data_IF_416846929105
#
_entry.id   IF_416846929105
#
_cell.length_a   1.000
_cell.length_b   1.000
_cell.length_c   1.000
_cell.angle_alpha   90.00
_cell.angle_beta   90.00
_cell.angle_gamma   90.00
#
_symmetry.space_group_name_H-M   'P 1'
#
loop_
_entity.id
_entity.type
_entity.pdbx_description
1 polymer ?
#
# COMPACT_ATOMS: atom_id res chain seq x y z
N UNK A 1 15.55 16.53 -11.94
CA UNK A 1 16.63 15.98 -11.82
C UNK A 1 17.88 15.36 -13.23
N UNK A 2 17.46 15.56 -14.56
CA UNK A 2 18.11 14.88 -15.73
C UNK A 2 18.38 16.40 -16.38
N UNK A 3 18.03 17.15 -16.41
CA UNK A 3 17.86 18.29 -16.90
C UNK A 3 19.58 19.10 -16.72
N UNK A 4 19.75 19.25 -15.67
CA UNK A 4 20.99 19.64 -15.09
C UNK A 4 22.07 18.96 -15.54
N UNK A 5 22.54 17.95 -15.50
CA UNK A 5 23.26 16.81 -16.23
C UNK A 5 23.62 17.03 -17.74
N UNK A 6 22.27 16.91 -18.00
CA UNK A 6 22.79 17.23 -19.53
C UNK A 6 23.01 19.13 -20.00
N UNK A 7 22.86 19.55 -19.57
CA UNK A 7 23.52 21.13 -19.64
C UNK A 7 25.08 21.30 -19.44
N UNK A 8 25.24 20.54 -18.32
CA UNK A 8 26.70 20.34 -18.26
C UNK A 8 27.17 19.75 -18.94
N UNK A 9 27.14 18.54 -19.53
CA UNK A 9 27.79 17.82 -20.17
C UNK A 9 27.52 18.19 -21.75
N UNK A 10 26.34 19.34 -22.14
CA UNK A 10 26.56 19.99 -23.44
C UNK A 10 27.05 21.40 -23.08
N UNK A 11 27.40 21.67 -22.42
CA UNK A 11 28.88 22.59 -22.00
C UNK A 11 27.96 23.88 -22.40
N UNK A 12 26.60 23.73 -21.83
CA UNK A 12 25.73 25.66 -21.79
C UNK A 12 25.63 25.88 -20.59
N UNK A 13 26.32 25.14 -19.26
CA UNK A 13 26.11 25.45 -17.80
C UNK A 13 27.58 25.46 -17.16
N UNK A 14 28.52 26.65 -16.82
CA UNK A 14 29.64 26.38 -15.89
C UNK A 14 29.45 25.07 -14.89
N UNK A 15 30.58 24.65 -14.16
CA UNK A 15 29.83 22.92 -13.23
C UNK A 15 29.91 24.11 -12.16
N UNK A 16 28.60 24.03 -11.38
CA UNK A 16 28.66 24.84 -10.19
C UNK A 16 28.84 23.61 -8.97
N UNK A 17 30.03 24.18 -8.29
CA UNK A 17 30.79 23.53 -7.08
C UNK A 17 29.90 22.01 -6.61
N UNK A 18 28.91 22.13 -6.90
CA UNK A 18 27.09 21.05 -6.07
C UNK A 18 27.40 20.09 -6.66
N UNK A 19 27.46 19.97 -7.74
CA UNK A 19 27.24 18.49 -8.79
C UNK A 19 27.63 17.39 -8.41
N UNK A 20 28.80 17.52 -7.68
CA UNK A 20 29.54 15.57 -7.38
C UNK A 20 29.16 15.40 -6.01
N UNK A 21 28.16 15.98 -5.00
CA UNK A 21 28.00 15.40 -3.99
C UNK A 21 27.30 14.28 -3.78
N UNK A 22 27.04 13.34 -4.58
CA UNK A 22 26.90 11.90 -3.90
C UNK A 22 27.19 10.96 -3.55
N UNK A 23 29.06 11.28 -4.18
CA UNK A 23 29.94 9.70 -3.55
C UNK A 23 30.01 10.35 -1.72
N UNK A 24 29.84 11.34 -1.23
CA UNK A 24 29.79 11.58 0.07
C UNK A 24 28.97 11.06 0.72
N UNK A 25 27.43 10.93 0.68
CA UNK A 25 26.19 10.71 1.37
C UNK A 25 26.82 9.18 0.60
N UNK A 26 26.96 8.37 2.33
CA UNK A 26 26.79 6.81 2.30
C UNK A 26 25.44 6.31 1.99
N UNK A 27 25.22 5.63 1.02
CA UNK A 27 23.85 5.19 0.86
C UNK A 27 23.37 4.35 1.89
N UNK A 28 22.15 4.44 2.55
CA UNK A 28 21.33 3.20 3.24
C UNK A 28 21.54 2.14 2.57
N UNK A 29 22.16 1.06 3.22
CA UNK A 29 21.78 -0.66 2.79
C UNK A 29 20.76 -0.83 3.19
N UNK A 30 19.53 -0.99 2.04
CA UNK A 30 18.62 -0.97 1.83
C UNK A 30 18.42 -2.38 2.68
N UNK A 31 17.56 -2.90 3.82
CA UNK A 31 17.39 -4.16 3.73
C UNK A 31 16.29 -5.00 3.02
N UNK A 32 17.38 -6.06 2.09
CA UNK A 32 16.03 -7.04 1.70
C UNK A 32 15.20 -8.03 2.33
N UNK A 33 13.69 -7.60 2.24
CA UNK A 33 12.85 -8.43 2.73
C UNK A 33 13.05 -10.39 1.79
N UNK A 34 13.30 -11.06 2.20
CA UNK A 34 12.99 -12.58 1.74
C UNK A 34 11.66 -12.50 1.59
N UNK A 35 10.90 -12.78 0.73
CA UNK A 35 9.60 -13.23 0.67
C UNK A 35 9.53 -14.61 1.96
N UNK A 36 8.71 -14.66 3.24
CA UNK A 36 8.59 -15.65 3.90
C UNK A 36 7.87 -16.62 2.79
N UNK A 37 8.50 -18.06 3.36
CA UNK A 37 8.27 -19.04 2.78
C UNK A 37 6.51 -19.43 3.32
N UNK A 38 5.62 -19.94 2.02
CA UNK A 38 4.41 -20.34 1.86
C UNK A 38 3.71 -20.64 2.76
N UNK A 39 4.69 -21.72 4.23
CA UNK A 39 4.21 -22.20 5.28
C UNK A 39 4.19 -21.37 6.48
N UNK A 40 5.04 -19.79 6.34
CA UNK A 40 4.31 -19.28 7.38
C UNK A 40 3.64 -17.81 7.65
N UNK A 41 2.50 -17.97 6.13
CA UNK A 41 1.40 -17.38 6.09
C UNK A 41 0.41 -17.63 7.09
N UNK A 42 0.00 -19.13 7.17
CA UNK A 42 -0.69 -19.72 8.37
C UNK A 42 -0.93 -19.02 9.30
N UNK A 43 0.83 -19.05 9.88
CA UNK A 43 1.23 -19.00 11.17
C UNK A 43 1.01 -17.28 11.10
N UNK A 44 1.39 -16.50 10.17
CA UNK A 44 1.19 -15.10 10.04
C UNK A 44 -0.56 -14.78 10.53
N UNK A 45 -1.16 -15.37 9.85
CA UNK A 45 -2.84 -15.07 9.90
C UNK A 45 -3.66 -15.39 11.02
N UNK A 46 -2.90 -16.48 11.82
CA UNK A 46 -3.21 -16.49 13.03
C UNK A 46 -3.02 -15.52 13.98
N UNK A 47 -1.66 -15.15 14.19
CA UNK A 47 -1.03 -14.17 14.84
C UNK A 47 -1.91 -12.80 14.81
N UNK A 48 -2.20 -12.42 13.51
CA UNK A 48 -3.03 -11.01 13.10
C UNK A 48 -4.52 -11.29 13.95
N UNK A 49 -4.70 -12.30 13.90
CA UNK A 49 -6.53 -12.87 14.25
C UNK A 49 -6.41 -12.60 15.68
N UNK A 50 -5.04 -12.93 16.78
CA UNK A 50 -5.07 -13.06 17.69
C UNK A 50 -4.54 -11.35 18.59
N UNK A 51 -4.11 -10.95 17.35
CA UNK A 51 -3.74 -9.66 17.76
C UNK A 51 -4.38 -8.64 18.12
N UNK A 52 -3.94 -7.52 19.32
CA UNK A 52 -4.92 -6.41 19.70
C UNK A 52 -5.02 -5.41 18.84
N UNK A 53 -5.44 -5.52 17.33
CA UNK A 53 -5.79 -4.77 16.25
C UNK A 53 -7.10 -4.10 15.85
N UNK A 54 -7.08 -3.19 15.96
CA UNK A 54 -8.07 -2.68 15.45
C UNK A 54 -8.54 -2.90 14.29
N UNK A 55 -10.29 -3.26 14.53
CA UNK A 55 -10.87 -4.13 13.05
C UNK A 55 -10.54 -4.25 11.79
N UNK A 56 -10.34 -2.84 11.80
CA UNK A 56 -10.36 -2.03 10.38
C UNK A 56 -8.89 -1.96 9.82
N UNK A 57 -8.23 -2.13 10.51
CA UNK A 57 -6.38 -2.02 10.10
C UNK A 57 -6.16 -3.67 10.53
N UNK A 58 -7.02 -4.83 10.83
CA UNK A 58 -6.86 -5.88 10.39
C UNK A 58 -7.45 -6.20 9.10
N UNK A 59 -8.47 -5.68 8.49
CA UNK A 59 -9.54 -6.35 7.45
C UNK A 59 -8.03 -5.00 6.26
N UNK A 60 -7.33 -4.31 6.41
CA UNK A 60 -6.41 -3.78 5.56
C UNK A 60 -5.79 -4.70 5.25
N UNK A 61 -4.86 -5.34 6.58
CA UNK A 61 -3.78 -6.40 6.31
C UNK A 61 -4.11 -7.01 5.54
N UNK A 62 -5.49 -8.04 6.24
CA UNK A 62 -6.01 -9.26 4.97
C UNK A 62 -5.86 -8.95 3.49
N UNK A 63 -6.72 -7.44 3.72
CA UNK A 63 -6.52 -7.27 2.14
C UNK A 63 -5.58 -7.09 1.11
N UNK A 64 -4.53 -6.55 2.21
CA UNK A 64 -3.33 -6.82 1.18
C UNK A 64 -2.96 -7.78 0.81
N UNK A 65 -3.13 -8.97 1.65
CA UNK A 65 -2.90 -10.41 1.59
C UNK A 65 -3.42 -10.81 0.40
N UNK A 66 -4.50 -10.76 0.08
CA UNK A 66 -5.77 -11.26 -0.67
C UNK A 66 -5.37 -10.45 -2.11
N UNK A 67 -5.10 -9.41 -1.75
CA UNK A 67 -5.25 -8.58 -3.65
C UNK A 67 -3.41 -8.57 -3.51
N UNK A 68 -2.45 -8.85 -3.04
CA UNK A 68 -1.17 -8.10 -3.19
C UNK A 68 -0.92 -6.91 -3.71
N UNK A 69 -1.52 -5.71 -2.94
CA UNK A 69 -1.38 -4.52 -3.58
C UNK A 69 -0.66 -4.07 -2.61
N UNK A 70 0.06 -2.80 -3.41
CA UNK A 70 0.97 -1.74 -2.69
C UNK A 70 0.44 -1.61 -1.09
N UNK A 71 0.76 -0.74 -0.35
CA UNK A 71 0.10 -0.67 1.28
C UNK A 71 -0.89 0.58 0.53
N UNK A 72 -0.11 1.81 -0.07
CA UNK A 72 -0.54 3.53 -0.58
C UNK A 72 -2.09 2.70 -1.38
N UNK A 73 -2.50 1.76 -2.55
CA UNK A 73 -3.25 1.56 -3.09
C UNK A 73 -4.18 0.61 -2.08
N UNK A 74 -4.15 -0.27 -1.34
CA UNK A 74 -4.84 -1.01 -0.53
C UNK A 74 -5.00 0.06 0.24
N UNK A 75 -5.24 1.57 0.66
CA UNK A 75 -5.21 1.98 2.44
C UNK A 75 -6.36 2.75 1.70
N UNK A 76 -6.43 2.92 0.30
CA UNK A 76 -6.92 4.43 -0.84
C UNK A 76 -8.14 3.27 -1.22
N UNK A 77 -8.47 2.30 -1.54
CA UNK A 77 -9.68 1.43 -2.01
C UNK A 77 -10.61 2.03 -1.42
N UNK A 78 -11.62 2.40 -2.55
CA UNK A 78 -12.81 3.01 -2.08
C UNK A 78 -14.30 2.27 -2.62
N UNK A 79 -15.26 1.82 -1.86
CA UNK A 79 -16.33 1.29 -2.39
C UNK A 79 -16.65 1.52 -3.70
N UNK A 80 -16.49 2.44 -4.48
CA UNK A 80 -16.51 2.88 -5.80
C UNK A 80 -15.97 2.12 -6.93
N UNK A 81 -14.76 2.00 -6.68
CA UNK A 81 -13.91 1.32 -7.32
C UNK A 81 -13.92 -0.37 -7.44
N UNK A 82 -15.24 -1.30 -6.22
CA UNK A 82 -15.68 -1.97 -6.25
C UNK A 82 -16.72 -2.59 -7.14
N UNK A 83 -16.56 -3.77 -8.18
CA UNK A 83 -17.90 -4.51 -8.50
C UNK A 83 -17.81 -5.53 -7.92
N UNK A 84 -19.17 -5.52 -7.06
CA UNK A 84 -19.39 -6.69 -6.17
C UNK A 84 -19.84 -7.72 -7.44
N UNK A 85 -20.49 -7.56 -8.49
CA UNK A 85 -21.35 -8.40 -9.40
C UNK A 85 -20.20 -8.90 -10.12
N UNK A 86 -19.06 -8.31 -10.77
CA UNK A 86 -18.46 -8.82 -11.39
C UNK A 86 -16.74 -9.53 -10.87
N UNK A 87 -16.97 -8.94 -9.56
CA UNK A 87 -15.86 -9.89 -8.15
C UNK A 87 -14.93 -9.61 -8.81
N UNK A 88 -14.55 -7.70 -8.78
CA UNK A 88 -13.59 -7.22 -9.26
C UNK A 88 -13.48 -5.89 -8.57
N UNK A 89 -12.35 -5.09 -8.04
CA UNK A 89 -11.61 -4.07 -7.95
C UNK A 89 -10.70 -3.87 -8.81
N UNK A 90 -10.97 -2.07 -9.30
CA UNK A 90 -10.65 -1.60 -10.26
C UNK A 90 -9.97 -0.05 -9.91
N UNK A 91 -8.48 -0.39 -9.82
CA UNK A 91 -7.75 0.53 -9.17
C UNK A 91 -7.41 1.99 -10.49
N UNK A 92 -8.03 2.99 -10.65
CA UNK A 92 -8.36 3.85 -11.40
C UNK A 92 -6.54 4.55 -11.59
N UNK A 93 -6.83 4.79 -12.98
CA UNK A 93 -4.85 4.90 -13.58
C UNK A 93 -4.50 6.21 -13.14
N UNK A 94 -5.38 7.36 -12.53
CA UNK A 94 -5.06 8.53 -11.88
C UNK A 94 -4.25 8.11 -10.54
N UNK A 95 -4.22 7.32 -9.85
CA UNK A 95 -3.88 6.13 -9.02
C UNK A 95 -2.28 5.91 -9.14
N UNK A 96 -1.87 5.40 -10.07
CA UNK A 96 -1.03 4.39 -10.47
C UNK A 96 0.27 4.99 -11.04
N UNK A 97 1.18 4.34 -10.63
CA UNK A 97 2.33 4.93 -10.87
C UNK A 97 2.96 4.77 -12.43
N UNK A 98 1.98 4.11 -12.87
CA UNK A 98 2.47 3.68 -14.50
C UNK A 98 1.31 4.09 -15.47
N UNK A 99 0.32 5.01 -15.14
CA UNK A 99 -0.96 5.75 -15.43
C UNK A 99 -1.22 4.92 -16.45
N UNK A 100 -1.98 3.74 -15.58
CA UNK A 100 -2.29 2.41 -16.53
C UNK A 100 -3.44 2.04 -15.21
N UNK A 101 -4.98 1.63 -15.95
CA UNK A 101 -5.55 1.06 -14.94
C UNK A 101 -5.23 -0.51 -14.31
N UNK A 102 -5.86 -0.65 -13.31
CA UNK A 102 -5.07 -2.45 -12.70
C UNK A 102 -6.31 -2.80 -12.29
N UNK A 103 -7.67 -3.73 -12.62
CA UNK A 103 -8.12 -4.68 -12.41
C UNK A 103 -8.05 -5.59 -11.56
N UNK A 104 -8.17 -5.91 -10.55
CA UNK A 104 -8.00 -7.50 -9.70
C UNK A 104 -9.18 -8.03 -9.50
N UNK A 105 -9.18 -9.07 -9.91
CA UNK A 105 -9.67 -10.59 -9.30
C UNK A 105 -10.29 -10.29 -7.84
N UNK A 106 -11.37 -10.53 -7.20
CA UNK A 106 -11.31 -10.67 -5.57
C UNK A 106 -12.00 -12.29 -5.68
N UNK A 107 -11.56 -12.87 -4.80
CA UNK A 107 -11.02 -14.36 -4.19
C UNK A 107 -12.84 -14.06 -3.40
N UNK A 108 -13.35 -15.27 -2.99
CA UNK A 108 -14.26 -15.21 -2.00
C UNK A 108 -14.19 -15.15 -0.82
N UNK A 109 -13.14 -15.03 -0.36
CA UNK A 109 -12.45 -14.77 1.35
C UNK A 109 -11.89 -12.86 1.03
N UNK A 110 -11.67 -12.44 0.16
CA UNK A 110 -11.47 -11.18 -0.05
C UNK A 110 -13.17 -10.15 -0.36
N UNK A 111 -14.07 -11.31 -0.84
CA UNK A 111 -16.00 -10.92 -0.81
C UNK A 111 -16.19 -10.69 0.74
N UNK A 112 -15.78 -11.72 1.33
CA UNK A 112 -16.29 -12.23 2.88
C UNK A 112 -15.69 -10.96 3.75
N UNK A 113 -14.24 -10.94 3.49
CA UNK A 113 -13.95 -9.39 4.30
C UNK A 113 -14.34 -8.18 4.06
N UNK A 114 -15.30 -7.69 2.77
CA UNK A 114 -16.19 -6.46 2.56
C UNK A 114 -17.06 -6.86 3.22
N UNK A 115 -17.67 -7.98 3.05
CA UNK A 115 -19.31 -7.80 3.99
C UNK A 115 -18.65 -7.70 5.35
N UNK A 116 -17.26 -8.56 5.78
CA UNK A 116 -17.31 -7.88 7.19
C UNK A 116 -17.19 -6.54 7.77
N UNK A 117 -16.22 -5.70 6.68
CA UNK A 117 -16.31 -4.27 7.08
C UNK A 117 -17.21 -3.46 6.83
N UNK A 118 -18.17 -3.50 5.86
CA UNK A 118 -19.35 -3.34 5.52
C UNK A 118 -20.01 -2.64 6.53
N UNK A 119 -20.60 -3.06 7.25
CA UNK A 119 -21.21 -2.24 8.48
C UNK A 119 -20.42 -0.89 9.23
N UNK A 120 -18.70 -0.99 9.14
CA UNK A 120 -19.04 -0.19 9.82
C UNK A 120 -18.22 1.05 8.61
N UNK A 121 -17.67 0.68 7.65
CA UNK A 121 -17.73 1.84 6.51
C UNK A 121 -18.27 1.86 5.10
N UNK A 122 -19.21 0.83 5.04
CA UNK A 122 -19.82 0.73 3.62
C UNK A 122 -20.74 2.27 3.33
N UNK A 123 -21.30 3.07 4.20
CA UNK A 123 -21.79 4.52 4.01
C UNK A 123 -20.73 5.66 4.09
N UNK A 124 -19.70 5.05 4.14
CA UNK A 124 -18.38 6.05 3.76
C UNK A 124 -17.76 5.97 2.02
N UNK A 125 -16.60 6.58 1.79
CA UNK A 125 -16.35 6.37 0.39
C UNK A 125 -15.08 5.28 0.57
N UNK A 126 -14.39 5.64 1.79
CA UNK A 126 -13.53 4.56 1.74
C UNK A 126 -13.38 2.94 2.39
N UNK A 127 -13.05 2.22 1.74
CA UNK A 127 -13.21 0.55 2.65
C UNK A 127 -12.73 0.82 4.03
N UNK A 128 -11.55 1.22 3.92
CA UNK A 128 -10.73 1.29 5.14
C UNK A 128 -10.59 3.12 5.74
N UNK A 129 -11.54 3.39 6.44
CA UNK A 129 -11.19 4.80 6.78
C UNK A 129 -10.23 5.22 7.77
N UNK A 130 -9.84 6.03 8.25
CA UNK A 130 -8.73 6.31 9.31
C UNK A 130 -9.77 6.60 10.70
N UNK A 131 -8.81 6.16 11.72
CA UNK A 131 -9.06 6.10 12.52
C UNK A 131 -9.62 7.60 13.50
N UNK A 132 -8.66 8.66 13.19
CA UNK A 132 -8.97 9.96 13.18
C UNK A 132 -10.33 10.61 12.90
N UNK A 133 -9.79 10.69 11.25
CA UNK A 133 -11.12 11.37 10.59
C UNK A 133 -11.61 10.39 9.50
N UNK A 134 -12.91 9.51 10.01
CA UNK A 134 -14.00 8.88 9.37
C UNK A 134 -13.69 9.10 7.75
N UNK A 135 -13.47 10.25 7.06
CA UNK A 135 -14.28 10.83 5.75
C UNK A 135 -12.83 10.34 4.78
N UNK A 136 -11.72 9.98 5.70
CA UNK A 136 -10.33 9.88 4.94
C UNK A 136 -9.86 8.62 5.08
N UNK A 137 -9.27 8.06 4.12
CA UNK A 137 -8.54 7.08 4.38
C UNK A 137 -7.26 6.45 5.33
N UNK A 138 -7.52 5.22 5.79
CA UNK A 138 -6.05 4.66 6.80
C UNK A 138 -4.77 4.92 6.19
N UNK A 139 -4.04 5.35 7.14
CA UNK A 139 -2.61 5.72 6.50
C UNK A 139 -2.12 4.34 5.91
N UNK A 140 -0.91 5.03 4.57
CA UNK A 140 -0.66 3.61 3.83
C UNK A 140 0.39 2.80 4.73
N UNK A 141 1.04 3.34 6.12
CA UNK A 141 1.96 2.90 6.70
C UNK A 141 1.42 2.06 7.91
N UNK A 142 0.09 2.38 8.10
CA UNK A 142 -1.05 1.60 9.17
C UNK A 142 -0.93 0.16 9.48
N UNK A 143 -1.05 -0.69 8.27
CA UNK A 143 -0.81 -1.82 8.02
C UNK A 143 0.56 -2.38 8.77
N UNK A 144 1.73 -1.63 8.22
CA UNK A 144 2.96 -1.90 8.44
C UNK A 144 3.69 -1.82 9.88
N UNK A 145 2.97 -0.48 10.61
CA UNK A 145 3.37 -0.28 12.05
C UNK A 145 2.53 -1.41 12.14
N UNK A 146 1.80 -1.75 12.48
CA UNK A 146 0.64 -2.91 13.29
C UNK A 146 1.49 -3.93 13.34
N UNK A 147 2.00 -4.50 12.36
CA UNK A 147 2.84 -5.21 12.10
C UNK A 147 4.09 -5.57 13.26
N UNK A 148 4.70 -4.55 12.77
CA UNK A 148 6.18 -4.13 13.37
C UNK A 148 5.85 -3.95 14.95
N UNK A 149 4.87 -3.59 15.78
CA UNK A 149 4.36 -3.51 16.95
C UNK A 149 3.92 -4.31 17.30
N UNK A 150 3.90 -5.64 16.76
CA UNK A 150 3.19 -7.32 17.32
C UNK A 150 4.19 -8.14 16.92
N UNK A 151 5.10 -7.41 16.50
CA UNK A 151 6.57 -7.96 16.36
C UNK A 151 6.68 -9.23 14.66
N UNK A 152 5.33 -9.02 14.13
CA UNK A 152 5.53 -9.76 12.74
C UNK A 152 6.06 -8.76 11.50
#
# INVERSE_FOLDING_TARGET
MRSLTYGVNSGMILPIHSVEFRAVFKSRKSKIWLPSAQRELPELMIAIANASIKRTTRCLIEWQLHTMTRPAEAATTSWADIDLDKKTWTIPARRMKKRRAHVIPLTEHALALLETIKPYSGHREYVFPADRDPRTHCNSQTANMALEAHGL
#
